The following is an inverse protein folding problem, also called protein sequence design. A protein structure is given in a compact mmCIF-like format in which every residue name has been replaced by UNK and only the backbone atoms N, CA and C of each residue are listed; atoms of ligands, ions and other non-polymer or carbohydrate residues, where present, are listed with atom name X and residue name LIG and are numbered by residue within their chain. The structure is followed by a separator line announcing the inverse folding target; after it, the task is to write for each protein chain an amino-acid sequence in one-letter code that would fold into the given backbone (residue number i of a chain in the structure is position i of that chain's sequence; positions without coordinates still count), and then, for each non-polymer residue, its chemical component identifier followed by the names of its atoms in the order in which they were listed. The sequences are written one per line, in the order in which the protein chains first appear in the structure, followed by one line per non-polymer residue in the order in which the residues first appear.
data_IF_527363767391
#
_entry.id   IF_527363767391
#
_cell.length_a   1.000
_cell.length_b   1.000
_cell.length_c   1.000
_cell.angle_alpha   90.00
_cell.angle_beta   90.00
_cell.angle_gamma   90.00
#
_symmetry.space_group_name_H-M   'P 1'
#
loop_
_entity.id
_entity.type
_entity.pdbx_description
1 polymer ?
#
# COMPACT_ATOMS: atom_id res chain seq x y z
N UNK A 1 6.52 10.02 21.65
CA UNK A 1 6.72 8.93 20.22
C UNK A 1 8.07 9.03 19.72
N UNK A 2 8.44 7.78 19.83
CA UNK A 2 10.25 7.41 20.10
C UNK A 2 10.26 7.03 18.34
N UNK A 3 11.32 8.24 17.83
CA UNK A 3 11.37 8.12 16.26
C UNK A 3 12.47 6.56 16.32
N UNK A 4 12.10 5.53 15.94
CA UNK A 4 13.24 4.56 14.92
C UNK A 4 13.82 5.30 13.64
N UNK A 5 15.02 5.20 13.05
CA UNK A 5 15.65 5.60 12.44
C UNK A 5 15.97 3.89 10.92
N UNK A 6 15.67 2.84 11.75
CA UNK A 6 15.90 1.84 11.39
C UNK A 6 14.23 1.35 10.74
N UNK A 7 13.38 1.58 11.47
CA UNK A 7 11.58 1.68 10.64
C UNK A 7 11.80 2.55 9.78
N UNK A 8 12.37 3.54 9.92
CA UNK A 8 12.40 5.06 8.47
C UNK A 8 13.09 4.26 7.18
N UNK A 9 13.96 3.70 7.82
CA UNK A 9 15.30 3.29 6.98
C UNK A 9 14.83 2.01 6.21
N UNK A 10 13.62 1.40 6.73
CA UNK A 10 12.75 0.04 6.31
C UNK A 10 12.25 0.33 5.14
N UNK A 11 10.83 1.56 5.89
CA UNK A 11 9.91 1.70 4.46
C UNK A 11 11.01 2.55 3.55
N UNK A 12 11.45 3.70 3.51
CA UNK A 12 12.70 3.84 2.31
C UNK A 12 12.85 3.25 1.40
N UNK A 13 13.19 1.91 2.27
CA UNK A 13 14.18 0.91 1.26
C UNK A 13 13.14 0.17 0.08
N UNK A 14 12.04 -0.12 0.90
CA UNK A 14 10.90 -0.82 0.66
C UNK A 14 10.57 0.01 -0.60
N UNK A 15 10.24 1.25 -0.53
CA UNK A 15 9.80 1.79 -1.83
C UNK A 15 10.25 2.13 -2.83
N UNK A 16 11.92 2.43 -2.77
CA UNK A 16 12.75 2.56 -3.92
C UNK A 16 12.66 1.21 -4.47
N UNK A 17 12.79 0.04 -3.58
CA UNK A 17 12.76 -1.17 -4.16
C UNK A 17 11.64 -1.32 -4.95
N UNK A 18 10.42 -0.64 -5.14
CA UNK A 18 8.86 -1.46 -5.29
C UNK A 18 8.61 -0.14 -6.57
N UNK A 19 9.57 1.27 -6.71
CA UNK A 19 9.47 1.83 -7.70
C UNK A 19 10.51 1.52 -8.59
N UNK A 20 11.52 0.90 -8.01
CA UNK A 20 12.80 0.94 -9.23
C UNK A 20 12.30 -0.63 -10.43
N UNK A 21 12.59 -0.26 -11.58
CA UNK A 21 12.54 -0.77 -12.47
C UNK A 21 13.49 -1.66 -13.18
N UNK A 22 14.31 -1.41 -12.65
CA UNK A 22 15.72 -2.60 -12.82
C UNK A 22 16.95 -1.72 -12.92
N UNK A 23 18.34 -2.50 -12.93
CA UNK A 23 19.49 -2.06 -13.03
C UNK A 23 20.01 -0.76 -13.69
N UNK A 24 19.28 0.32 -13.31
CA UNK A 24 19.31 1.71 -13.73
C UNK A 24 18.85 2.47 -13.69
N UNK A 25 17.41 2.12 -13.03
CA UNK A 25 16.76 2.82 -12.71
C UNK A 25 16.52 3.36 -11.32
N UNK A 26 17.36 3.13 -10.85
CA UNK A 26 17.72 3.29 -9.00
C UNK A 26 17.73 4.51 -8.66
N UNK A 27 18.62 5.66 -9.64
CA UNK A 27 18.81 7.11 -9.46
C UNK A 27 17.00 7.53 -9.41
N UNK A 28 16.32 7.02 -10.75
CA UNK A 28 15.32 7.98 -10.88
C UNK A 28 14.17 7.22 -9.80
N UNK A 29 13.99 6.14 -9.12
CA UNK A 29 13.11 5.32 -8.31
C UNK A 29 13.35 6.37 -7.18
N UNK A 30 15.03 6.46 -6.69
CA UNK A 30 15.76 7.53 -5.03
C UNK A 30 14.67 8.99 -5.47
N UNK A 31 14.48 9.26 -6.87
CA UNK A 31 13.81 10.93 -6.98
C UNK A 31 12.46 10.64 -6.77
N UNK A 32 11.85 9.71 -7.14
CA UNK A 32 10.36 9.84 -7.24
C UNK A 32 9.95 9.80 -5.40
N UNK A 33 10.78 8.35 -4.96
CA UNK A 33 10.38 8.63 -3.53
C UNK A 33 11.10 9.68 -2.59
N UNK A 34 11.77 10.13 -3.07
CA UNK A 34 11.96 11.38 -2.86
C UNK A 34 11.03 12.78 -2.59
N UNK A 35 10.53 12.75 -3.64
CA UNK A 35 9.15 13.06 -3.83
C UNK A 35 8.32 12.87 -3.07
N UNK A 36 7.67 11.90 -3.06
CA UNK A 36 6.42 11.15 -1.87
C UNK A 36 7.31 11.41 -0.49
N UNK A 37 8.82 11.23 0.17
CA UNK A 37 8.93 11.74 1.05
C UNK A 37 8.98 13.20 1.75
N UNK A 38 9.32 13.78 0.72
CA UNK A 38 9.55 15.37 0.92
C UNK A 38 10.67 15.55 1.22
N UNK A 39 11.73 14.90 0.56
CA UNK A 39 13.37 14.55 1.45
C UNK A 39 14.00 15.25 -0.16
N UNK A 40 15.28 15.15 -0.50
CA UNK A 40 16.21 15.32 -1.11
C UNK A 40 16.63 14.20 -1.40
N UNK A 41 16.54 13.28 -2.38
CA UNK A 41 17.40 12.01 -3.01
C UNK A 41 18.41 11.75 -2.07
N UNK A 42 19.13 12.61 -2.74
CA UNK A 42 20.26 12.13 -1.82
C UNK A 42 20.35 12.23 -0.03
N UNK A 43 20.01 12.84 0.57
CA UNK A 43 19.01 12.37 2.32
C UNK A 43 18.47 10.61 2.18
N UNK A 44 17.75 10.90 1.14
CA UNK A 44 17.25 9.91 0.88
C UNK A 44 17.79 8.50 0.80
N UNK A 45 18.76 8.33 0.03
CA UNK A 45 20.07 7.57 -0.38
C UNK A 45 20.86 7.29 1.03
N UNK A 46 21.17 8.30 1.41
CA UNK A 46 22.35 8.13 3.09
C UNK A 46 21.18 7.73 3.87
N UNK A 47 19.97 7.96 4.11
CA UNK A 47 19.42 6.77 4.92
C UNK A 47 18.95 5.82 4.90
N UNK A 48 18.98 5.43 3.72
CA UNK A 48 19.14 4.15 3.20
C UNK A 48 20.05 3.34 3.65
N UNK A 49 21.09 3.79 3.26
CA UNK A 49 22.70 3.57 3.43
C UNK A 49 22.85 3.30 4.57
N UNK A 50 21.84 3.56 6.01
CA UNK A 50 22.56 3.76 7.39
C UNK A 50 23.54 5.05 7.50
N UNK A 51 23.61 5.90 7.07
CA UNK A 51 24.70 7.13 6.64
C UNK A 51 24.00 8.53 7.98
N UNK A 52 22.72 8.14 8.43
CA UNK A 52 22.13 9.09 8.99
C UNK A 52 22.23 8.31 10.74
N UNK A 53 23.08 9.50 11.40
CA UNK A 53 22.90 9.15 13.12
C UNK A 53 21.60 10.13 13.55
N UNK A 54 20.94 10.69 12.87
CA UNK A 54 19.61 11.35 13.51
C UNK A 54 18.32 11.73 12.41
N UNK A 55 17.47 11.49 12.68
CA UNK A 55 16.13 11.38 11.90
C UNK A 55 15.32 12.94 12.00
N UNK A 56 15.12 13.96 12.36
CA UNK A 56 13.82 15.00 12.60
C UNK A 56 12.78 14.20 12.64
N UNK A 57 11.62 14.58 13.82
CA UNK A 57 10.13 14.30 13.55
C UNK A 57 9.74 14.39 12.45
N UNK A 58 9.62 15.16 11.96
CA UNK A 58 9.03 15.77 10.59
C UNK A 58 9.79 15.19 9.35
N UNK A 59 10.41 14.59 9.52
CA UNK A 59 10.84 13.74 8.28
C UNK A 59 10.62 12.22 8.25
N UNK A 60 10.70 11.87 9.70
CA UNK A 60 9.94 10.87 10.33
C UNK A 60 8.97 10.66 9.72
N UNK A 61 8.29 11.46 10.51
CA UNK A 61 6.19 11.39 9.64
C UNK A 61 6.18 11.25 8.47
N UNK A 62 7.26 12.24 7.65
CA UNK A 62 6.76 12.68 6.53
C UNK A 62 6.68 10.97 5.36
N UNK A 63 8.09 9.89 5.46
CA UNK A 63 8.30 9.05 5.64
C UNK A 63 7.66 7.82 5.79
N UNK A 64 7.28 7.92 7.01
CA UNK A 64 6.05 7.00 7.46
C UNK A 64 4.33 7.12 6.81
N UNK A 65 4.26 8.67 6.50
CA UNK A 65 3.05 8.91 5.18
C UNK A 65 3.00 8.49 4.13
N UNK A 66 4.29 8.83 3.66
CA UNK A 66 4.28 8.65 2.17
C UNK A 66 4.49 7.07 1.95
N UNK A 67 4.80 6.21 2.81
CA UNK A 67 4.87 4.60 2.55
C UNK A 67 4.05 4.42 3.13
N UNK A 68 2.63 4.58 3.84
CA UNK A 68 1.14 4.21 4.08
C UNK A 68 0.43 4.75 2.77
N UNK A 69 1.02 5.35 2.19
CA UNK A 69 0.20 6.30 1.15
C UNK A 69 0.30 5.61 -0.28
N UNK A 70 1.78 4.97 0.07
CA UNK A 70 2.42 4.31 -1.11
C UNK A 70 1.65 3.12 -1.36
N UNK A 71 1.89 2.13 -0.19
CA UNK A 71 1.01 0.69 0.04
C UNK A 71 -0.59 1.00 -0.35
N UNK A 72 -1.23 1.84 0.43
CA UNK A 72 -2.37 2.02 -0.17
C UNK A 72 -2.96 1.96 -1.73
N UNK A 73 -1.86 2.59 -2.45
CA UNK A 73 -1.88 2.91 -3.77
C UNK A 73 -1.63 1.47 -4.44
N UNK A 74 -0.64 0.74 -4.01
CA UNK A 74 -0.32 -0.49 -4.63
C UNK A 74 -0.91 -1.38 -4.65
N UNK A 75 -1.94 -1.01 -3.42
CA UNK A 75 -3.30 -2.58 -2.94
C UNK A 75 -4.65 -2.22 -3.88
N UNK A 76 -4.77 -0.54 -4.07
CA UNK A 76 -5.38 -0.31 -5.41
C UNK A 76 -5.43 -1.38 -6.39
N UNK A 77 -4.44 -0.88 -6.98
CA UNK A 77 -3.76 -0.82 -8.05
C UNK A 77 -3.85 -2.47 -8.59
N UNK A 78 -3.50 -3.42 -7.70
CA UNK A 78 -3.30 -4.45 -7.41
C UNK A 78 -4.85 -5.11 -7.06
N UNK A 79 -5.57 -4.99 -6.71
CA UNK A 79 -7.01 -5.18 -6.54
C UNK A 79 -7.90 -4.97 -7.94
N UNK A 80 -7.39 -3.77 -8.55
CA UNK A 80 -8.22 -3.25 -9.74
C UNK A 80 -7.33 -4.37 -11.02
N UNK A 81 -6.09 -5.00 -10.82
CA UNK A 81 -5.72 -5.90 -11.42
C UNK A 81 -6.49 -7.41 -11.49
N UNK A 82 -6.67 -7.29 -10.63
CA UNK A 82 -7.01 -9.08 -9.70
C UNK A 82 -8.91 -8.62 -10.88
N UNK A 83 -9.47 -7.75 -10.05
CA UNK A 83 -10.80 -7.66 -10.78
C UNK A 83 -11.14 -7.37 -12.62
N UNK A 84 -9.61 -6.89 -13.19
CA UNK A 84 -9.41 -7.02 -14.66
C UNK A 84 -9.58 -8.58 -15.01
N UNK A 85 -8.39 -9.26 -14.30
CA UNK A 85 -8.53 -10.62 -14.82
C UNK A 85 -9.25 -11.26 -14.41
N UNK A 86 -9.81 -11.66 -13.35
CA UNK A 86 -11.31 -11.73 -12.71
C UNK A 86 -12.77 -12.10 -14.20
N UNK A 87 -12.69 -10.87 -14.43
CA UNK A 87 -13.45 -10.62 -15.55
C UNK A 87 -13.45 -11.23 -16.93
N UNK A 88 -12.43 -11.14 -16.88
CA UNK A 88 -12.16 -11.89 -18.61
C UNK A 88 -11.93 -13.38 -18.55
N UNK A 89 -11.90 -14.00 -17.30
CA UNK A 89 -12.40 -15.50 -17.02
C UNK A 89 -13.77 -15.50 -16.76
N UNK A 90 -14.99 -16.29 -17.39
CA UNK A 90 -15.76 -16.76 -16.74
C UNK A 90 -15.74 -17.46 -15.80
N UNK A 91 -15.30 -17.28 -14.28
CA UNK A 91 -14.87 -17.82 -12.96
C UNK A 91 -16.57 -18.07 -12.34
N UNK A 92 -17.09 -19.03 -12.41
CA UNK A 92 -17.72 -20.11 -11.42
C UNK A 92 -18.05 -19.35 -9.81
N UNK A 93 -16.70 -18.80 -9.14
CA UNK A 93 -16.47 -18.58 -8.47
C UNK A 93 -17.21 -17.29 -7.72
N UNK A 94 -17.10 -16.52 -9.10
CA UNK A 94 -17.87 -14.51 -8.89
C UNK A 94 -19.51 -14.99 -8.64
N UNK A 95 -19.86 -16.15 -9.52
CA UNK A 95 -21.18 -16.28 -9.33
C UNK A 95 -21.47 -16.97 -8.02
N UNK A 96 -20.84 -17.74 -7.80
CA UNK A 96 -20.46 -18.82 -6.20
C UNK A 96 -20.84 -17.53 -4.95
N UNK A 97 -19.95 -16.22 -5.26
CA UNK A 97 -19.61 -15.94 -3.79
C UNK A 97 -21.28 -14.71 -3.95
N UNK A 98 -21.69 -14.00 -5.27
CA UNK A 98 -22.73 -13.33 -5.47
C UNK A 98 -23.93 -14.19 -4.77
N UNK A 99 -24.14 -15.58 -5.26
CA UNK A 99 -25.09 -16.74 -4.91
C UNK A 99 -25.00 -16.73 -3.32
N UNK A 100 -24.04 -16.52 -2.77
CA UNK A 100 -23.72 -16.56 -1.25
C UNK A 100 -24.34 -15.00 -0.33
N UNK A 101 -23.89 -14.04 -1.11
CA UNK A 101 -24.07 -12.77 -0.83
C UNK A 101 -25.82 -12.71 -0.82
N UNK A 102 -26.46 -13.03 -1.71
CA UNK A 102 -28.15 -13.07 -2.09
C UNK A 102 -28.26 -14.07 -0.87
N UNK A 103 -28.26 -15.27 -0.86
CA UNK A 103 -28.40 -16.31 0.43
C UNK A 103 -28.64 -15.44 1.83
N UNK A 104 -27.41 -15.06 1.87
CA UNK A 104 -26.99 -14.03 3.65
C UNK A 104 -27.89 -12.61 3.74
N UNK A 105 -28.31 -11.81 2.45
CA UNK A 105 -29.54 -11.04 2.05
C UNK A 105 -30.63 -11.44 2.35
N UNK A 106 -31.07 -12.82 2.21
CA UNK A 106 -32.48 -13.07 2.30
C UNK A 106 -32.58 -14.12 3.66
N UNK A 107 -31.70 -14.42 4.22
CA UNK A 107 -31.99 -14.98 5.84
C UNK A 107 -31.75 -13.44 6.64
N UNK A 108 -31.24 -12.79 6.38
CA UNK A 108 -31.19 -11.05 7.00
C UNK A 108 -32.82 -10.70 6.90
N UNK A 109 -32.93 -10.82 5.78
CA UNK A 109 -34.46 -10.14 5.79
C UNK A 109 -35.41 -10.81 6.63
N UNK A 110 -35.34 -12.02 6.48
CA UNK A 110 -36.14 -13.31 7.37
C UNK A 110 -36.29 -13.21 8.63
N UNK A 111 -34.83 -13.11 9.33
CA UNK A 111 -34.47 -12.72 11.02
C UNK A 111 -34.97 -11.42 11.04
N UNK A 112 -34.92 -10.18 10.43
CA UNK A 112 -34.90 -8.89 10.66
C UNK A 112 -37.16 -8.67 10.76
N UNK A 113 -37.67 -9.31 9.52
CA UNK A 113 -39.33 -9.86 9.42
C UNK A 113 -39.39 -10.42 10.77
N UNK A 114 -38.89 -11.62 11.15
CA UNK A 114 -39.34 -12.62 12.40
C UNK A 114 -38.84 -11.77 13.52
N UNK A 115 -38.57 -10.91 13.98
CA UNK A 115 -38.06 -9.80 14.92
C UNK A 115 -38.81 -8.75 15.20
N UNK A 116 -40.05 -8.04 13.63
CA UNK A 116 -40.98 -7.71 13.95
C UNK A 116 -42.25 -8.07 14.35
N UNK A 117 -42.17 -9.28 14.71
CA UNK A 117 -44.11 -9.66 14.88
C UNK A 117 -43.49 -10.06 16.51
#
# INVERSE_FOLDING_TARGET
MTISIDEARGWAKKMVERESRGNGDQINALERVGRLCRMQPRSLRRLINGEMVDLGIRNYANIRSAYLSHTEKLISDLQAELLAEQSKTPSSDLTNIMDEVEKLSAELKQRVEALKK
#
